data_IF_519297585917
#
_entry.id   IF_519297585917
#
_cell.length_a   1.000
_cell.length_b   1.000
_cell.length_c   1.000
_cell.angle_alpha   90.00
_cell.angle_beta   90.00
_cell.angle_gamma   90.00
#
_symmetry.space_group_name_H-M   'P 1'
#
loop_
_entity.id
_entity.type
_entity.pdbx_description
1 polymer ?
#
# COMPACT_ATOMS: atom_id res chain seq x y z
N UNK A 1 18.78 0.13 -7.06
CA UNK A 1 17.31 0.24 -7.06
C UNK A 1 17.04 0.24 -5.32
N UNK A 2 16.20 1.35 -5.02
CA UNK A 2 15.92 1.84 -3.74
C UNK A 2 15.08 1.03 -2.59
N UNK A 3 13.88 0.32 -3.55
CA UNK A 3 13.12 -0.68 -2.82
C UNK A 3 13.51 -2.25 -2.73
N UNK A 4 13.59 -2.69 -1.69
CA UNK A 4 13.83 -4.07 -1.26
C UNK A 4 12.86 -4.84 -0.61
N UNK A 5 12.22 -6.00 -1.84
CA UNK A 5 11.06 -6.96 -1.31
C UNK A 5 11.41 -7.80 -2.20
N UNK A 6 11.43 -9.07 -0.98
CA UNK A 6 12.01 -10.68 -1.70
C UNK A 6 10.70 -11.33 -2.01
N UNK A 7 10.42 -11.56 -3.18
CA UNK A 7 9.51 -12.65 -3.46
C UNK A 7 8.86 -14.23 -2.23
N UNK A 8 9.84 -14.28 -1.56
CA UNK A 8 9.77 -15.27 -0.39
C UNK A 8 9.35 -14.32 0.79
N UNK A 9 9.68 -13.52 1.58
CA UNK A 9 8.96 -12.54 2.09
C UNK A 9 7.32 -11.97 1.81
N UNK A 10 7.10 -11.95 0.61
CA UNK A 10 5.62 -12.08 0.05
C UNK A 10 4.86 -13.40 -0.20
N UNK A 11 5.59 -14.52 -0.13
CA UNK A 11 4.61 -15.79 -0.21
C UNK A 11 4.73 -16.27 1.29
N UNK A 12 5.96 -16.16 2.39
CA UNK A 12 5.72 -16.37 3.98
C UNK A 12 4.87 -15.50 4.87
N UNK A 13 4.86 -14.32 4.56
CA UNK A 13 3.75 -13.29 5.35
C UNK A 13 2.19 -13.47 4.88
N UNK A 14 2.40 -13.43 3.17
CA UNK A 14 0.82 -13.44 3.06
C UNK A 14 0.15 -11.74 2.99
N UNK A 15 0.49 -10.98 2.95
CA UNK A 15 0.28 -9.48 3.50
C UNK A 15 -1.19 -9.01 3.75
N UNK A 16 -1.99 -8.75 4.22
CA UNK A 16 -3.48 -8.39 3.52
C UNK A 16 -3.44 -6.64 3.40
N UNK A 17 -2.53 -5.89 3.95
CA UNK A 17 -2.23 -4.67 3.24
C UNK A 17 -0.80 -4.17 3.72
N UNK A 18 -0.52 -3.98 2.39
CA UNK A 18 1.03 -3.46 2.15
C UNK A 18 1.14 -1.70 2.20
N UNK A 19 2.22 -0.66 3.06
CA UNK A 19 1.69 0.53 3.33
C UNK A 19 3.79 1.02 3.09
N UNK A 20 3.57 1.78 1.53
CA UNK A 20 4.70 2.06 1.14
C UNK A 20 5.01 3.41 1.42
N UNK A 21 6.17 3.90 2.14
CA UNK A 21 6.88 5.09 2.20
C UNK A 21 7.99 5.20 1.01
N UNK A 22 7.23 6.46 -0.02
CA UNK A 22 7.41 6.86 -1.02
C UNK A 22 7.87 8.17 -1.06
N UNK A 23 9.14 8.69 -1.60
CA UNK A 23 9.35 9.88 -1.78
C UNK A 23 10.31 9.94 -3.02
N UNK A 24 10.85 9.60 -3.73
CA UNK A 24 11.30 9.26 -5.35
C UNK A 24 10.93 9.43 -6.24
N UNK A 25 10.76 9.58 -7.85
CA UNK A 25 10.46 9.43 -8.92
C UNK A 25 10.17 7.64 -9.35
N UNK A 26 11.22 7.15 -8.79
CA UNK A 26 12.05 5.62 -9.04
C UNK A 26 11.09 4.54 -7.41
N UNK A 27 9.85 5.41 -6.86
CA UNK A 27 9.27 4.55 -5.86
C UNK A 27 7.43 5.05 -5.99
N UNK A 28 6.99 3.84 -6.15
CA UNK A 28 7.47 2.76 -5.78
C UNK A 28 8.41 1.96 -6.96
N UNK A 29 9.09 1.32 -6.88
CA UNK A 29 9.69 0.36 -8.36
C UNK A 29 8.23 -0.47 -8.56
N UNK A 30 8.50 -1.09 -10.17
CA UNK A 30 7.56 -2.15 -10.56
C UNK A 30 7.57 -3.20 -10.13
N UNK A 31 9.11 -4.02 -10.19
CA UNK A 31 9.18 -5.24 -9.71
C UNK A 31 8.49 -5.53 -8.37
N UNK A 32 8.82 -4.58 -7.36
CA UNK A 32 8.49 -4.28 -5.83
C UNK A 32 6.82 -4.59 -6.46
N UNK A 33 5.97 -3.45 -6.57
CA UNK A 33 4.83 -3.92 -7.12
C UNK A 33 3.79 -5.29 -7.56
N UNK A 34 5.15 -5.68 -8.71
CA UNK A 34 4.34 -6.97 -9.32
C UNK A 34 4.56 -7.97 -8.31
N UNK A 35 5.54 -7.87 -7.28
CA UNK A 35 5.30 -9.09 -6.26
C UNK A 35 4.49 -8.87 -5.58
N UNK A 36 3.96 -7.65 -4.81
CA UNK A 36 3.20 -7.39 -3.71
C UNK A 36 1.88 -7.64 -4.23
N UNK A 37 1.19 -7.63 -5.80
CA UNK A 37 -0.12 -7.80 -6.63
C UNK A 37 -0.05 -9.27 -7.15
N UNK A 38 0.86 -9.96 -6.83
CA UNK A 38 1.23 -11.12 -7.23
C UNK A 38 0.20 -12.57 -6.71
N UNK A 39 -0.63 -13.19 -7.22
CA UNK A 39 -1.31 -13.78 -6.92
C UNK A 39 -0.61 -15.14 -7.02
N UNK A 40 0.01 -15.31 -7.27
CA UNK A 40 1.23 -16.74 -7.64
C UNK A 40 2.06 -16.78 -6.78
N UNK A 41 2.52 -15.59 -6.04
CA UNK A 41 2.97 -15.70 -4.88
C UNK A 41 2.18 -16.09 -3.95
N UNK A 42 1.09 -15.09 -3.84
CA UNK A 42 -0.14 -15.84 -2.54
C UNK A 42 -1.44 -15.67 -2.99
N UNK A 43 -2.13 -16.34 -2.85
CA UNK A 43 -3.55 -16.17 -3.13
C UNK A 43 -4.59 -15.61 -2.48
N UNK A 44 -5.35 -14.40 -2.54
CA UNK A 44 -6.21 -13.58 -1.80
C UNK A 44 -6.67 -12.17 -2.06
N UNK A 45 -7.07 -11.71 -1.18
CA UNK A 45 -7.40 -9.72 -1.46
C UNK A 45 -6.42 -9.26 -0.28
N UNK A 46 -5.62 -8.08 -1.15
CA UNK A 46 -4.77 -7.45 -0.67
C UNK A 46 -4.64 -6.09 -0.95
N UNK A 47 -4.52 -5.17 -0.13
CA UNK A 47 -4.34 -3.61 0.08
C UNK A 47 -3.10 -3.10 -0.34
N UNK A 48 -3.01 -2.30 -1.54
CA UNK A 48 -1.27 -1.72 -1.51
C UNK A 48 -2.03 0.13 -1.20
N UNK A 49 -1.00 0.67 -0.44
CA UNK A 49 -1.05 2.01 -0.28
C UNK A 49 0.40 2.52 -0.23
N UNK A 50 0.44 4.08 -0.73
CA UNK A 50 1.83 4.61 -0.64
C UNK A 50 1.36 5.71 0.06
N UNK A 51 2.56 6.47 0.90
CA UNK A 51 2.48 7.79 1.55
C UNK A 51 2.33 9.15 0.38
N UNK A 52 3.17 8.81 -0.63
CA UNK A 52 3.38 9.85 -1.78
C UNK A 52 4.11 9.77 -3.40
N UNK A 53 3.33 9.15 -3.85
CA UNK A 53 3.82 8.59 -5.91
C UNK A 53 3.59 10.09 -6.00
N UNK A 54 5.46 10.19 -6.36
CA UNK A 54 5.59 11.56 -7.88
C UNK A 54 4.51 11.38 -8.94
N UNK A 55 4.10 12.24 -9.74
CA UNK A 55 3.08 12.31 -10.36
C UNK A 55 3.79 11.27 -11.95
N UNK A 56 5.30 11.73 -12.13
CA UNK A 56 5.73 11.34 -12.96
C UNK A 56 6.22 9.79 -13.03
N UNK A 57 6.02 9.30 -11.51
CA UNK A 57 5.55 8.01 -11.73
C UNK A 57 4.37 7.17 -12.33
N UNK A 58 3.33 7.63 -11.91
CA UNK A 58 1.82 7.40 -12.05
C UNK A 58 1.62 7.45 -13.70
N UNK A 59 2.40 8.70 -14.19
CA UNK A 59 1.97 8.88 -15.58
C UNK A 59 2.72 7.35 -16.26
N UNK A 60 4.14 7.03 -16.02
CA UNK A 60 5.00 6.36 -16.65
C UNK A 60 4.47 4.41 -16.36
N UNK A 61 4.19 4.23 -14.98
CA UNK A 61 3.72 3.67 -14.44
C UNK A 61 2.36 2.96 -14.11
N UNK A 62 1.29 3.48 -14.50
CA UNK A 62 -0.27 3.34 -14.75
C UNK A 62 -0.88 1.98 -14.43
N UNK A 63 -0.28 1.02 -15.33
CA UNK A 63 -0.54 0.06 -14.95
C UNK A 63 -0.41 -0.94 -13.64
N UNK A 64 0.82 -0.56 -12.70
CA UNK A 64 0.56 -1.20 -11.16
C UNK A 64 0.03 0.17 -10.39
N UNK A 65 0.30 1.18 -10.73
CA UNK A 65 0.75 2.64 -9.73
C UNK A 65 -1.74 2.82 -9.50
N UNK A 66 -2.04 2.49 -10.62
CA UNK A 66 -3.41 2.45 -10.66
C UNK A 66 -4.40 1.62 -9.69
N UNK A 67 -3.58 0.36 -9.51
CA UNK A 67 -4.34 -0.53 -8.86
C UNK A 67 -3.35 -0.37 -7.18
N UNK A 68 -3.35 0.74 -6.85
CA UNK A 68 -3.07 1.37 -5.30
C UNK A 68 -4.26 1.85 -4.57
N UNK A 69 -4.58 1.30 -3.44
CA UNK A 69 -5.79 1.67 -3.06
C UNK A 69 -5.71 3.64 -2.62
N UNK A 70 -4.76 3.62 -2.23
CA UNK A 70 -4.20 5.30 -2.15
C UNK A 70 -2.71 5.51 -2.93
N UNK A 71 -2.28 6.36 -3.55
CA UNK A 71 -1.11 6.95 -4.23
C UNK A 71 -0.68 7.99 -2.95
N UNK A 72 -1.64 8.82 -2.13
CA UNK A 72 -1.13 10.04 -1.65
C UNK A 72 -2.28 10.10 -0.27
N UNK A 73 -1.12 10.33 0.83
CA UNK A 73 -2.11 10.86 2.21
C UNK A 73 -1.03 9.90 3.62
N UNK A 74 -2.13 9.94 4.57
CA UNK A 74 -1.47 10.05 5.68
C UNK A 74 -1.74 8.47 5.88
N UNK A 75 -1.60 7.41 6.42
CA UNK A 75 -1.96 5.81 6.42
C UNK A 75 -2.27 5.89 7.65
N UNK A 76 -3.17 5.45 8.28
CA UNK A 76 -3.43 4.56 9.32
C UNK A 76 -3.68 3.55 9.74
N UNK A 77 -3.06 3.04 10.14
CA UNK A 77 -3.63 0.84 10.55
C UNK A 77 -3.98 1.12 11.95
N UNK A 78 -5.28 0.57 12.33
CA UNK A 78 -5.72 0.43 13.37
C UNK A 78 -6.28 -0.82 13.66
N UNK A 79 -5.46 -1.45 14.70
CA UNK A 79 -5.62 -2.83 14.90
C UNK A 79 -6.51 -3.27 16.38
N UNK A 80 -7.71 -3.80 15.96
CA UNK A 80 -8.48 -4.42 17.37
C UNK A 80 -7.49 -4.75 18.43
N UNK A 81 -8.47 -5.07 19.57
CA UNK A 81 -7.73 -5.36 20.42
C UNK A 81 -7.52 -7.02 20.42
N UNK A 82 -5.94 -7.88 20.47
CA UNK A 82 -5.63 -9.41 20.37
C UNK A 82 -5.57 -9.39 18.95
N UNK A 83 -5.16 -8.38 17.59
CA UNK A 83 -4.82 -8.36 16.60
C UNK A 83 -5.37 -9.21 15.77
N UNK A 84 -6.54 -10.01 16.13
CA UNK A 84 -6.67 -10.72 15.14
C UNK A 84 -7.75 -10.03 13.77
N UNK A 85 -7.81 -8.42 14.03
CA UNK A 85 -8.43 -8.09 12.99
C UNK A 85 -8.01 -6.35 12.71
N UNK A 86 -7.96 -5.75 11.80
CA UNK A 86 -7.88 -4.07 11.96
C UNK A 86 -8.09 -3.58 10.46
N UNK A 87 -8.68 -2.21 10.42
CA UNK A 87 -8.52 -1.34 9.65
C UNK A 87 -7.59 -0.29 8.79
N UNK A 88 -7.96 0.05 7.55
CA UNK A 88 -6.84 1.42 7.26
C UNK A 88 -7.18 2.17 6.98
N UNK A 89 -7.06 3.90 7.50
CA UNK A 89 -7.70 5.01 6.76
C UNK A 89 -6.80 5.73 6.22
N UNK A 90 -6.98 6.56 5.40
CA UNK A 90 -6.09 7.54 4.82
C UNK A 90 -6.76 8.75 4.74
N UNK A 91 -6.18 9.85 5.80
CA UNK A 91 -6.32 10.92 6.06
C UNK A 91 -5.77 12.12 4.72
N UNK A 92 -6.22 13.53 4.11
CA UNK A 92 -5.24 14.00 3.91
C UNK A 92 -4.20 14.90 4.19
N UNK A 93 -3.05 15.48 3.39
CA UNK A 93 -1.78 15.79 4.14
C UNK A 93 -1.62 17.56 3.75
N UNK A 94 -2.74 17.61 3.44
CA UNK A 94 -2.76 19.17 2.54
C UNK A 94 -2.87 20.36 3.81
N UNK A 95 -3.57 19.68 4.76
CA UNK A 95 -3.63 20.90 5.86
C UNK A 95 -4.02 19.92 6.92
N UNK A 96 -4.31 20.32 8.47
CA UNK A 96 -4.34 19.89 9.64
C UNK A 96 -5.81 19.26 9.97
N UNK A 97 -7.07 19.72 8.93
CA UNK A 97 -8.24 18.98 8.78
C UNK A 97 -8.49 17.51 9.53
N UNK A 98 -7.34 16.86 9.36
CA UNK A 98 -7.52 15.41 9.65
C UNK A 98 -8.19 14.34 8.75
N UNK A 99 -8.91 15.08 7.51
CA UNK A 99 -9.56 14.63 6.64
C UNK A 99 -9.78 13.38 6.22
N UNK A 100 -10.71 12.59 6.49
CA UNK A 100 -10.64 11.33 5.75
C UNK A 100 -11.10 11.02 4.19
N UNK A 101 -9.76 10.74 3.78
CA UNK A 101 -10.27 9.84 2.08
C UNK A 101 -10.81 8.78 1.53
N UNK A 102 -10.00 7.98 2.56
CA UNK A 102 -10.09 6.40 2.64
C UNK A 102 -10.71 6.02 3.72
N UNK A 103 -11.12 4.91 4.17
CA UNK A 103 -11.62 3.90 5.08
C UNK A 103 -12.01 2.43 4.48
N UNK A 104 -11.30 1.52 4.88
CA UNK A 104 -11.95 0.14 5.05
C UNK A 104 -12.53 -0.49 5.50
N UNK A 105 -13.41 -1.30 5.19
CA UNK A 105 -13.65 -2.15 6.31
C UNK A 105 -12.67 -3.08 7.26
N UNK A 106 -12.93 -3.41 8.07
CA UNK A 106 -12.43 -4.50 9.45
C UNK A 106 -12.10 -5.91 8.11
N UNK A 107 -10.69 -5.99 8.25
CA UNK A 107 -9.92 -7.04 7.56
C UNK A 107 -9.52 -7.83 8.60
N UNK A 108 -9.60 -9.66 8.47
CA UNK A 108 -8.89 -10.19 9.13
C UNK A 108 -7.21 -10.13 8.98
N UNK A 109 -6.34 -9.94 10.21
CA UNK A 109 -5.12 -9.97 10.02
C UNK A 109 -4.49 -11.45 9.35
#
# INVERSE_FOLDING_TARGET
MFDGLDADVVCTLRLRAWVIPSWHIAHPDMLQLERMFSERLYPGPRDVFATTVMRENLLANGRLTNKLRRDDGHVVVRVAPGGARFHVAVTDTRDESDRVLLATAQQAA
#
